data_IF_406640905547
#
_entry.id   IF_406640905547
#
_cell.length_a   1.000
_cell.length_b   1.000
_cell.length_c   1.000
_cell.angle_alpha   90.00
_cell.angle_beta   90.00
_cell.angle_gamma   90.00
#
_symmetry.space_group_name_H-M   'P 1'
#
loop_
_entity.id
_entity.type
_entity.pdbx_description
1 polymer ?
#
# COMPACT_ATOMS: atom_id res chain seq x y z
N UNK A 1 13.00 -5.53 -10.53
CA UNK A 1 12.84 -4.58 -9.40
C UNK A 1 13.15 -5.25 -8.23
N UNK A 2 13.62 -4.27 -7.53
CA UNK A 2 13.58 -3.89 -5.95
C UNK A 2 12.12 -3.29 -5.00
N UNK A 3 11.82 -3.89 -4.07
CA UNK A 3 10.62 -3.39 -3.39
C UNK A 3 10.95 -3.33 -1.99
N UNK A 4 10.94 -2.07 -1.45
CA UNK A 4 10.79 -1.83 -0.04
C UNK A 4 9.13 -1.88 0.42
N UNK A 5 8.94 -3.12 0.90
CA UNK A 5 7.50 -3.20 1.96
C UNK A 5 6.77 -2.46 3.06
N UNK A 6 6.31 -1.42 3.34
CA UNK A 6 5.94 -0.94 4.33
C UNK A 6 4.21 -1.32 4.40
N UNK A 7 3.93 -1.81 5.74
CA UNK A 7 3.01 -3.24 5.57
C UNK A 7 2.43 -3.44 7.02
N UNK A 8 1.00 -3.44 7.10
CA UNK A 8 0.07 -4.22 8.39
C UNK A 8 -0.69 -4.89 8.08
N UNK A 9 -0.85 -5.90 9.19
CA UNK A 9 -2.42 -6.92 8.92
C UNK A 9 -2.74 -7.43 7.75
N UNK A 10 -4.03 -8.24 7.47
CA UNK A 10 -4.49 -8.91 7.05
C UNK A 10 -4.12 -7.93 5.12
N UNK A 11 -4.39 -6.94 4.99
CA UNK A 11 -4.33 -5.69 3.55
C UNK A 11 -2.82 -6.27 3.21
N UNK A 12 -1.78 -6.13 4.22
CA UNK A 12 -0.70 -6.23 3.61
C UNK A 12 -0.13 -7.68 3.23
N UNK A 13 -0.71 -8.90 4.00
CA UNK A 13 -0.10 -9.51 4.36
C UNK A 13 -0.86 -10.69 2.53
N UNK A 14 -1.95 -10.30 2.70
CA UNK A 14 -2.48 -10.60 0.81
C UNK A 14 -2.39 -9.77 -0.39
N UNK A 15 -1.38 -8.35 0.08
CA UNK A 15 -0.68 -7.96 -0.65
C UNK A 15 0.71 -8.53 -1.37
N UNK A 16 1.42 -8.62 -0.07
CA UNK A 16 2.83 -9.20 -0.06
C UNK A 16 3.15 -10.88 -0.69
N UNK A 17 2.01 -11.27 -0.50
CA UNK A 17 2.36 -12.94 -0.83
C UNK A 17 1.99 -12.98 -2.44
N UNK A 18 1.94 -12.50 -3.21
CA UNK A 18 1.73 -12.52 -4.38
C UNK A 18 2.75 -11.76 -4.93
N UNK A 19 3.52 -10.66 -4.28
CA UNK A 19 5.00 -9.97 -5.18
C UNK A 19 5.82 -11.16 -4.60
N UNK A 20 6.11 -11.80 -3.76
CA UNK A 20 6.86 -12.84 -3.35
C UNK A 20 7.18 -13.53 -4.08
N UNK A 21 6.00 -14.13 -4.62
CA UNK A 21 5.99 -15.44 -5.56
C UNK A 21 6.37 -15.01 -6.87
N UNK A 22 6.41 -13.54 -7.13
CA UNK A 22 6.82 -13.45 -8.73
C UNK A 22 8.33 -13.41 -8.80
N UNK A 23 9.16 -14.00 -9.51
CA UNK A 23 9.94 -13.65 -9.91
C UNK A 23 10.71 -11.94 -10.33
N UNK A 24 10.21 -11.72 -11.00
CA UNK A 24 10.14 -9.94 -11.38
C UNK A 24 10.70 -8.87 -10.33
N UNK A 25 10.42 -9.61 -9.23
CA UNK A 25 10.66 -8.91 -7.67
C UNK A 25 11.34 -9.16 -6.69
N UNK A 26 11.99 -8.63 -6.32
CA UNK A 26 12.89 -8.94 -5.03
C UNK A 26 12.49 -8.14 -3.36
N UNK A 27 12.05 -8.50 -2.70
CA UNK A 27 11.56 -7.67 -2.00
C UNK A 27 12.63 -7.70 -1.00
N UNK A 28 13.28 -6.20 -0.36
CA UNK A 28 14.51 -5.62 0.11
C UNK A 28 14.34 -5.76 1.60
N UNK A 29 13.14 -5.57 2.11
CA UNK A 29 12.74 -5.23 3.54
C UNK A 29 11.18 -5.28 3.51
N UNK A 30 10.79 -5.28 4.85
CA UNK A 30 9.64 -5.53 4.97
C UNK A 30 9.54 -4.89 6.57
N UNK A 31 8.70 -3.65 6.17
CA UNK A 31 8.56 -2.52 7.49
C UNK A 31 7.72 -2.56 8.00
N UNK A 32 7.10 -2.87 9.24
CA UNK A 32 6.13 -3.23 10.17
C UNK A 32 5.60 -2.39 11.17
N UNK A 33 4.83 -2.15 12.07
CA UNK A 33 4.70 -1.44 13.16
C UNK A 33 5.17 -1.92 13.82
N UNK A 34 5.54 -0.56 14.58
CA UNK A 34 6.52 -0.94 15.90
C UNK A 34 5.74 -1.41 17.10
N UNK A 35 4.45 -0.80 17.37
CA UNK A 35 3.83 -1.67 18.54
C UNK A 35 2.92 -2.86 17.90
N UNK A 36 3.07 -4.12 18.60
CA UNK A 36 2.00 -5.00 18.12
C UNK A 36 2.45 -5.64 16.50
N UNK A 37 3.23 -5.96 15.75
CA UNK A 37 3.65 -5.90 14.57
C UNK A 37 2.52 -7.39 14.22
N UNK A 38 1.83 -7.28 12.80
CA UNK A 38 1.23 -8.59 12.74
C UNK A 38 2.10 -9.45 12.27
N UNK A 39 1.91 -10.73 13.02
CA UNK A 39 2.19 -11.80 13.33
C UNK A 39 3.10 -12.42 11.85
N UNK A 40 1.97 -12.69 11.22
CA UNK A 40 1.91 -13.38 9.49
C UNK A 40 3.16 -12.45 8.89
N UNK A 41 2.84 -11.23 8.90
CA UNK A 41 4.16 -10.31 7.93
C UNK A 41 5.23 -10.43 8.70
N UNK A 42 5.64 -10.82 10.02
CA UNK A 42 7.07 -11.22 10.37
C UNK A 42 7.10 -12.64 9.87
N UNK A 43 6.52 -13.61 10.02
CA UNK A 43 7.08 -14.98 9.74
C UNK A 43 7.19 -14.91 8.23
N UNK A 44 6.36 -14.19 7.18
CA UNK A 44 6.07 -14.43 6.15
C UNK A 44 8.06 -13.62 5.69
N UNK A 45 7.85 -12.49 6.29
CA UNK A 45 9.23 -12.16 6.11
C UNK A 45 10.40 -13.33 6.95
N UNK A 46 10.81 -13.67 7.98
CA UNK A 46 11.76 -13.86 8.41
C UNK A 46 11.94 -15.54 7.44
N UNK A 47 10.45 -16.31 7.13
CA UNK A 47 10.93 -17.59 6.36
C UNK A 47 11.47 -17.27 5.10
N UNK A 48 11.57 -16.19 4.92
CA UNK A 48 12.06 -16.39 3.20
C UNK A 48 13.21 -15.16 3.69
N UNK A 49 14.30 -15.23 4.78
CA UNK A 49 15.27 -14.15 5.24
C UNK A 49 15.22 -12.84 4.82
N UNK A 50 14.08 -12.24 4.54
CA UNK A 50 13.91 -10.96 4.65
C UNK A 50 14.32 -10.23 5.67
N UNK A 51 15.53 -9.04 5.39
CA UNK A 51 15.05 -7.99 6.20
C UNK A 51 13.89 -7.19 6.71
N UNK A 52 13.46 -7.09 8.31
CA UNK A 52 12.31 -6.81 9.26
C UNK A 52 12.23 -5.53 9.83
N UNK A 53 12.10 -4.60 9.45
CA UNK A 53 12.14 -3.24 10.00
C UNK A 53 10.57 -2.87 11.18
N UNK A 54 10.84 -2.34 12.11
CA UNK A 54 10.20 -2.33 13.25
C UNK A 54 10.37 -1.00 13.62
N UNK A 55 10.34 0.31 13.30
CA UNK A 55 10.59 0.96 13.33
C UNK A 55 10.09 1.78 14.35
N UNK A 56 10.16 2.51 15.81
CA UNK A 56 9.23 3.65 15.94
C UNK A 56 8.87 4.68 15.24
N UNK A 57 10.41 4.99 15.15
CA UNK A 57 9.82 6.75 13.76
C UNK A 57 10.66 5.80 12.36
N UNK A 58 9.64 5.78 11.67
CA UNK A 58 9.79 5.72 10.05
C UNK A 58 10.36 7.00 9.25
N UNK A 59 10.53 7.67 10.08
CA UNK A 59 11.34 9.03 9.38
C UNK A 59 12.37 9.58 10.71
N UNK A 60 12.84 9.27 11.06
CA UNK A 60 13.87 9.42 11.97
C UNK A 60 15.16 9.31 11.18
N UNK A 61 16.49 9.76 11.50
CA UNK A 61 17.45 9.91 10.81
C UNK A 61 18.20 8.03 10.73
N UNK A 62 17.97 7.56 11.65
CA UNK A 62 18.67 5.87 11.69
C UNK A 62 17.69 4.87 10.45
N UNK A 63 16.47 5.08 10.83
CA UNK A 63 15.35 4.37 9.68
C UNK A 63 15.23 5.01 8.37
N UNK A 64 15.70 6.04 8.24
CA UNK A 64 15.84 6.30 6.72
C UNK A 64 17.68 5.96 6.32
N UNK A 65 18.14 6.33 6.84
CA UNK A 65 20.18 5.38 6.42
C UNK A 65 19.81 4.29 6.72
N UNK A 66 18.68 3.28 7.41
CA UNK A 66 18.85 1.86 7.17
C UNK A 66 17.67 1.49 5.36
N UNK A 67 17.05 2.24 5.76
CA UNK A 67 16.06 1.99 4.72
C UNK A 67 16.89 2.23 3.20
N UNK A 68 17.48 3.50 2.85
CA UNK A 68 18.11 3.43 1.93
C UNK A 68 19.36 3.05 1.79
N UNK A 69 19.82 2.03 2.46
CA UNK A 69 20.59 1.20 2.39
C UNK A 69 20.36 -0.23 1.87
N UNK A 70 19.13 -0.44 1.54
CA UNK A 70 18.45 -1.45 1.07
C UNK A 70 18.39 -1.52 -0.46
N UNK A 71 18.77 -0.29 -1.34
CA UNK A 71 18.56 -0.02 -2.58
C UNK A 71 17.02 -0.26 -2.90
N UNK A 72 15.94 -0.29 -2.44
CA UNK A 72 15.20 -0.06 -2.88
C UNK A 72 14.92 0.83 -3.97
N UNK A 73 14.11 -0.12 -5.68
CA UNK A 73 13.58 0.66 -6.62
C UNK A 73 12.36 1.45 -6.62
N UNK A 74 11.50 0.61 -5.93
CA UNK A 74 9.98 1.10 -5.31
C UNK A 74 9.55 0.76 -4.06
N UNK A 75 8.97 1.89 -3.57
CA UNK A 75 8.35 1.55 -2.11
C UNK A 75 6.97 1.64 -2.34
N UNK A 76 6.48 0.33 -1.68
CA UNK A 76 4.79 0.16 -1.59
C UNK A 76 4.45 0.51 0.20
N UNK A 77 3.26 0.85 0.14
CA UNK A 77 2.34 0.88 1.05
C UNK A 77 1.33 0.53 1.29
N UNK A 78 0.88 -0.48 2.32
CA UNK A 78 -0.36 -1.09 2.65
C UNK A 78 -0.62 -0.69 3.43
N UNK A 79 -1.78 -0.15 4.04
CA UNK A 79 -2.30 -0.45 5.73
C UNK A 79 -1.26 -0.09 6.71
N UNK A 80 0.15 0.69 6.37
CA UNK A 80 1.08 1.01 7.33
C UNK A 80 0.38 2.27 7.92
N UNK A 81 0.98 2.35 9.17
CA UNK A 81 0.58 2.66 10.26
C UNK A 81 1.22 4.28 10.56
N UNK A 82 2.07 4.38 10.10
CA UNK A 82 2.91 6.08 10.12
C UNK A 82 3.20 6.39 8.36
N UNK A 83 3.16 7.90 8.81
CA UNK A 83 3.38 8.87 7.45
C UNK A 83 4.33 8.86 6.97
N UNK A 84 4.83 8.28 5.84
CA UNK A 84 5.99 8.67 5.20
C UNK A 84 6.22 10.29 4.72
N UNK A 85 7.32 10.81 5.31
CA UNK A 85 7.82 12.26 5.00
C UNK A 85 8.69 12.64 3.95
N UNK A 86 8.75 13.22 3.00
CA UNK A 86 9.81 13.73 2.11
C UNK A 86 11.04 12.85 2.02
N UNK A 87 11.56 12.89 3.21
CA UNK A 87 13.30 12.52 2.89
C UNK A 87 12.90 10.81 2.74
N UNK A 88 11.59 10.32 3.05
CA UNK A 88 11.52 8.74 2.76
C UNK A 88 11.13 8.62 1.60
N UNK A 89 10.38 9.47 1.20
CA UNK A 89 9.72 9.25 -0.03
C UNK A 89 10.70 9.68 -1.47
N UNK A 90 11.68 10.57 -1.09
CA UNK A 90 12.65 10.58 -1.98
C UNK A 90 13.85 9.73 -2.26
N UNK A 91 13.82 8.51 -1.08
CA UNK A 91 14.78 7.44 -1.01
C UNK A 91 14.44 6.49 -2.51
N UNK A 92 13.21 6.01 -2.89
CA UNK A 92 13.55 5.15 -4.03
C UNK A 92 13.34 6.06 -5.38
N UNK A 93 14.12 5.51 -6.66
CA UNK A 93 13.86 5.95 -7.49
C UNK A 93 13.06 6.16 -8.35
N UNK A 94 11.70 5.28 -7.98
CA UNK A 94 10.89 5.28 -8.96
C UNK A 94 9.72 6.22 -7.78
N UNK A 95 10.04 6.34 -6.65
CA UNK A 95 8.91 6.43 -6.34
C UNK A 95 8.00 5.89 -5.15
N UNK A 96 6.66 6.30 -4.31
CA UNK A 96 6.20 5.11 -3.75
C UNK A 96 4.78 5.60 -3.65
N UNK A 97 4.26 3.85 -3.87
CA UNK A 97 3.32 3.27 -4.06
C UNK A 97 2.42 3.71 -3.29
N UNK A 98 1.07 3.83 -2.81
CA UNK A 98 -0.05 3.16 -1.71
C UNK A 98 -1.50 2.87 -2.14
N UNK A 99 -1.59 1.61 -1.88
CA UNK A 99 -2.69 1.44 -1.98
C UNK A 99 -4.24 1.82 -1.01
N UNK A 100 -4.72 2.20 -1.42
CA UNK A 100 -5.84 3.35 -0.70
C UNK A 100 -7.51 2.10 -1.06
N UNK A 101 -8.31 1.78 0.15
CA UNK A 101 -9.67 1.01 -0.15
C UNK A 101 -10.72 2.35 -0.52
N UNK A 102 -10.52 3.49 -1.38
CA UNK A 102 -11.47 4.40 -1.05
C UNK A 102 -11.24 4.96 -2.91
N UNK A 103 -12.54 5.50 -3.19
CA UNK A 103 -12.44 6.00 -4.70
C UNK A 103 -12.01 7.34 -4.50
N UNK A 104 -10.61 7.53 -5.08
CA UNK A 104 -9.97 8.64 -5.11
C UNK A 104 -10.71 9.85 -6.40
N UNK A 105 -10.75 11.29 -6.44
CA UNK A 105 -10.42 11.92 -4.86
C UNK A 105 -11.32 11.97 -3.59
N UNK A 106 -12.13 11.34 -4.24
CA UNK A 106 -12.83 11.14 -2.78
C UNK A 106 -13.15 10.12 -1.80
N UNK A 107 -13.14 10.00 -0.66
CA UNK A 107 -12.78 9.57 0.44
C UNK A 107 -11.30 8.95 1.05
N UNK A 108 -10.64 10.43 0.58
CA UNK A 108 -8.87 10.50 1.28
C UNK A 108 -9.20 10.06 2.72
N UNK A 109 -8.34 9.78 3.19
CA UNK A 109 -7.87 9.71 4.41
C UNK A 109 -8.54 8.61 4.91
N UNK A 110 -8.80 8.41 6.49
CA UNK A 110 -9.37 7.35 6.77
C UNK A 110 -10.50 6.18 7.09
N UNK A 111 -11.09 5.31 7.23
CA UNK A 111 -12.24 4.64 7.16
C UNK A 111 -13.28 4.87 5.79
N UNK A 112 -12.41 4.95 4.23
CA UNK A 112 -13.27 4.91 3.41
C UNK A 112 -14.31 4.12 2.89
N UNK A 113 -14.35 2.95 3.73
CA UNK A 113 -15.48 1.86 3.61
C UNK A 113 -16.47 1.99 4.27
N UNK A 114 -16.08 2.27 5.66
CA UNK A 114 -17.42 2.65 6.32
C UNK A 114 -18.09 4.22 6.15
N UNK A 115 -17.04 5.01 5.76
CA UNK A 115 -18.39 6.61 4.61
C UNK A 115 -18.82 5.74 3.22
N UNK A 116 -18.23 5.29 2.66
CA UNK A 116 -19.15 4.70 1.63
C UNK A 116 -20.18 4.47 1.76
N UNK A 117 -20.83 3.35 3.16
CA UNK A 117 -21.84 2.44 3.65
C UNK A 117 -22.19 3.89 4.44
N UNK A 118 -22.05 4.95 4.69
CA UNK A 118 -22.79 5.67 5.54
C UNK A 118 -23.41 6.85 5.09
N UNK A 119 -22.67 6.82 3.64
CA UNK A 119 -23.38 7.92 2.65
C UNK A 119 -23.96 7.16 1.56
N UNK A 120 -24.44 5.76 1.82
CA UNK A 120 -25.23 4.91 0.79
C UNK A 120 -24.55 4.75 -0.51
N UNK A 121 -23.49 5.03 -0.49
CA UNK A 121 -23.10 4.35 -1.85
C UNK A 121 -23.16 3.06 -2.72
N UNK A 122 -23.49 3.16 -3.92
CA UNK A 122 -23.77 2.16 -4.58
C UNK A 122 -22.90 1.30 -5.06
N UNK A 123 -21.35 2.33 -5.23
CA UNK A 123 -20.23 1.50 -5.58
C UNK A 123 -19.18 1.97 -4.20
N UNK A 124 -18.50 0.86 -4.07
CA UNK A 124 -16.95 1.34 -3.73
C UNK A 124 -15.32 1.54 -4.30
N UNK A 125 -14.57 2.18 -4.48
CA UNK A 125 -13.91 1.79 -5.21
C UNK A 125 -12.45 1.66 -4.21
N UNK A 126 -11.37 0.80 -4.89
CA UNK A 126 -9.73 0.94 -4.21
C UNK A 126 -8.71 1.85 -5.53
N UNK A 127 -7.63 2.50 -4.74
CA UNK A 127 -6.81 3.28 -5.62
C UNK A 127 -5.91 3.12 -5.29
N UNK A 128 -4.69 2.76 -6.55
CA UNK A 128 -3.42 3.31 -6.52
C UNK A 128 -2.98 4.06 -6.90
N UNK A 129 -2.18 5.04 -5.68
CA UNK A 129 -1.71 6.25 -6.30
C UNK A 129 -0.41 6.43 -5.75
N UNK A 130 0.87 7.25 -6.37
CA UNK A 130 1.52 7.66 -5.71
C UNK A 130 1.45 8.54 -4.51
N UNK A 131 2.47 8.18 -3.79
CA UNK A 131 2.27 8.90 -2.25
C UNK A 131 3.22 10.75 -2.50
N UNK A 132 2.27 11.25 -1.97
CA UNK A 132 2.99 12.92 -2.34
C UNK A 132 3.08 13.26 -0.74
N UNK A 133 2.88 14.64 -0.36
CA UNK A 133 3.17 15.13 0.50
C UNK A 133 1.68 15.35 1.76
N UNK A 134 0.75 15.08 0.77
CA UNK A 134 -0.66 15.15 1.19
C UNK A 134 -1.18 13.59 1.47
N UNK A 135 -2.36 13.96 2.24
CA UNK A 135 -3.04 12.94 2.52
C UNK A 135 -3.57 12.07 1.65
N UNK A 136 -3.23 10.98 0.46
CA UNK A 136 -3.83 10.73 -0.53
C UNK A 136 -4.13 10.93 -1.50
N UNK A 137 -3.35 12.39 -1.63
CA UNK A 137 -3.65 13.51 -2.82
C UNK A 137 -2.59 13.43 -4.00
N UNK A 138 -1.79 12.33 -3.84
CA UNK A 138 -0.94 12.03 -5.50
C UNK A 138 -1.74 11.46 -6.61
N UNK A 139 -0.77 11.69 -7.38
CA UNK A 139 -1.56 10.94 -8.91
C UNK A 139 -2.00 9.44 -8.49
N UNK A 140 -3.12 9.46 -9.60
CA UNK A 140 -3.77 8.23 -9.14
C UNK A 140 -2.95 6.90 -10.15
N UNK A 141 -2.54 5.87 -10.44
CA UNK A 141 -2.00 5.12 -11.13
C UNK A 141 -3.24 4.08 -11.65
N UNK A 142 -4.34 3.24 -11.19
CA UNK A 142 -4.78 2.31 -11.14
C UNK A 142 -6.03 2.86 -10.44
N UNK A 143 -7.37 2.29 -10.86
CA UNK A 143 -8.64 2.66 -9.73
C UNK A 143 -9.52 1.74 -10.31
N UNK A 144 -9.64 1.08 -9.07
CA UNK A 144 -11.09 -0.20 -9.47
C UNK A 144 -12.54 -0.14 -8.65
N UNK A 145 -13.70 0.03 -9.42
CA UNK A 145 -14.86 0.07 -8.42
C UNK A 145 -15.54 -0.58 -8.52
N UNK A 146 -16.26 -1.39 -7.21
CA UNK A 146 -17.16 -2.55 -7.20
C UNK A 146 -18.32 -2.36 -6.45
N UNK A 147 -19.57 -2.60 -7.48
CA UNK A 147 -21.08 -2.42 -6.70
C UNK A 147 -21.04 -2.91 -5.32
N UNK A 148 -21.55 -2.12 -4.64
CA UNK A 148 -22.17 -2.62 -3.07
C UNK A 148 -23.27 -3.13 -3.22
N UNK A 149 -23.55 -4.45 -2.78
CA UNK A 149 -25.04 -5.08 -2.77
C UNK A 149 -25.79 -4.62 -1.57
N UNK A 150 -27.10 -4.41 -1.65
CA UNK A 150 -28.18 -4.30 -0.60
C UNK A 150 -27.97 -5.17 0.77
N UNK A 151 -27.39 -6.22 0.02
CA UNK A 151 -27.14 -7.20 1.34
C UNK A 151 -25.75 -7.21 1.89
N UNK A 152 -25.12 -6.08 1.64
CA UNK A 152 -23.67 -5.76 1.80
C UNK A 152 -23.62 -5.31 3.21
N UNK A 153 -22.53 -5.98 4.44
CA UNK A 153 -22.65 -5.10 6.05
C UNK A 153 -21.15 -4.61 5.25
N UNK A 154 -20.44 -3.96 6.67
CA UNK A 154 -19.34 -3.84 6.73
C UNK A 154 -18.25 -5.22 6.15
N UNK A 155 -18.25 -5.91 7.15
CA UNK A 155 -17.54 -7.26 7.26
C UNK A 155 -17.78 -7.78 5.97
N UNK A 156 -18.58 -8.15 5.23
CA UNK A 156 -18.48 -8.60 3.63
C UNK A 156 -17.73 -7.58 2.80
N UNK A 157 -18.50 -6.19 2.76
CA UNK A 157 -17.36 -5.41 2.08
C UNK A 157 -15.87 -5.20 2.44
N UNK A 158 -15.51 -5.42 3.65
CA UNK A 158 -13.87 -5.45 4.43
C UNK A 158 -13.31 -6.88 3.26
N UNK A 159 -13.73 -7.56 3.58
CA UNK A 159 -13.27 -8.78 3.09
C UNK A 159 -12.86 -8.88 1.13
N UNK A 160 -13.94 -8.14 0.48
CA UNK A 160 -13.89 -7.79 -0.98
C UNK A 160 -12.69 -7.13 -1.14
N UNK A 161 -12.70 -5.73 -0.30
CA UNK A 161 -11.86 -5.12 -0.28
C UNK A 161 -10.56 -5.46 -0.51
N UNK A 162 -10.33 -6.12 1.22
CA UNK A 162 -8.60 -7.10 0.61
C UNK A 162 -8.13 -7.54 -0.54
N UNK A 163 -9.59 -8.28 -0.65
CA UNK A 163 -8.79 -8.84 -2.08
C UNK A 163 -8.65 -7.91 -3.22
N UNK A 164 -9.33 -6.87 -3.32
CA UNK A 164 -9.55 -5.98 -4.88
C UNK A 164 -7.73 -5.21 -4.22
N UNK A 165 -7.82 -4.91 -3.15
CA UNK A 165 -6.55 -4.16 -2.56
C UNK A 165 -5.30 -4.76 -3.16
N UNK A 166 -5.48 -6.05 -2.74
CA UNK A 166 -4.01 -7.00 -3.10
C UNK A 166 -4.00 -7.11 -4.70
N UNK A 167 -4.99 -7.67 -5.74
CA UNK A 167 -5.03 -7.63 -7.16
C UNK A 167 -4.42 -6.18 -7.59
N UNK A 168 -5.61 -5.22 -7.27
CA UNK A 168 -4.94 -3.83 -7.88
C UNK A 168 -3.58 -3.21 -7.31
N UNK A 169 -2.99 -3.48 -6.34
CA UNK A 169 -1.73 -3.36 -6.18
C UNK A 169 -1.10 -3.84 -6.77
N UNK A 170 -0.99 -5.13 -6.86
CA UNK A 170 0.09 -6.38 -7.80
C UNK A 170 0.00 -5.48 -9.46
N UNK A 171 -1.12 -5.58 -9.61
CA UNK A 171 -1.04 -4.92 -11.13
C UNK A 171 -0.49 -3.81 -11.49
N UNK A 172 -0.84 -2.67 -10.37
CA UNK A 172 -0.31 -1.12 -10.37
C UNK A 172 1.38 -1.62 -10.55
N UNK A 173 1.83 -2.37 -9.18
CA UNK A 173 3.43 -2.50 -9.49
C UNK A 173 3.67 -3.48 -10.48
N UNK A 174 3.27 -4.01 -11.53
CA UNK A 174 3.25 -4.57 -12.73
C UNK A 174 3.23 -3.61 -14.21
N UNK A 175 2.36 -2.68 -13.82
CA UNK A 175 2.47 -1.53 -14.73
C UNK A 175 3.59 -0.43 -14.75
N UNK A 176 4.15 -0.26 -13.47
CA UNK A 176 4.98 0.27 -13.56
C UNK A 176 6.23 -0.27 -13.47
N UNK A 177 6.59 -1.60 -13.12
CA UNK A 177 7.60 -2.16 -13.69
C UNK A 177 8.10 -2.17 -15.09
N UNK A 178 6.61 -2.28 -16.04
CA UNK A 178 7.25 -2.29 -17.23
C UNK A 178 7.06 -1.01 -18.14
N UNK A 179 6.82 0.03 -17.02
CA UNK A 179 7.13 1.85 -17.64
C UNK A 179 5.66 1.58 -18.73
N UNK A 180 4.27 0.86 -18.26
CA UNK A 180 3.11 1.20 -18.51
C UNK A 180 2.24 2.15 -17.41
N UNK A 181 2.59 2.38 -16.75
CA UNK A 181 1.86 3.77 -15.39
C UNK A 181 1.47 4.50 -15.87
N UNK A 182 0.36 5.10 -15.69
CA UNK A 182 -0.39 6.17 -16.08
C UNK A 182 -0.51 7.42 -14.72
N UNK A 183 -0.25 8.57 -15.21
CA UNK A 183 -0.16 9.68 -13.32
C UNK A 183 -1.45 10.46 -14.08
N UNK A 184 -2.54 9.61 -13.15
CA UNK A 184 -4.02 10.70 -13.61
C UNK A 184 -4.03 12.09 -12.02
N UNK A 185 -3.72 13.00 -12.50
CA UNK A 185 -3.65 13.90 -11.30
C UNK A 185 -5.33 13.76 -10.84
N UNK A 186 -5.51 13.99 -9.29
CA UNK A 186 -6.76 14.23 -8.58
C UNK A 186 -6.74 16.26 -8.95
N UNK A 187 -8.07 15.62 -9.07
CA UNK A 187 -8.88 16.85 -8.97
C UNK A 187 -8.77 17.42 -7.40
N UNK A 188 -8.63 19.06 -7.03
CA UNK A 188 -8.72 19.57 -6.01
C UNK A 188 -10.28 19.93 -5.01
#
# INVERSE_FOLDING_TARGET
MKIGFFGDGPWAERALLPLLQDSRYTIVFVAVRASRPDRKLVEMAKSRGIPLLCPASVNSDESLAEIAGFGADLHVSMSYDQILRERILAVPPRGTLNCHAGALPFYRGRNPLTWAIINGEEEFGVTVHWVDLGIDTGDIVLQVKTPIKPTDTYATLLVSAEELCASTLVRAISDVHEGKDRRIVQAR
#
